data_IF_363775517266
#
_entry.id   IF_363775517266
#
_cell.length_a   1.000
_cell.length_b   1.000
_cell.length_c   1.000
_cell.angle_alpha   90.00
_cell.angle_beta   90.00
_cell.angle_gamma   90.00
#
_symmetry.space_group_name_H-M   'P 1'
#
loop_
_entity.id
_entity.type
_entity.pdbx_description
1 polymer ?
#
# COMPACT_ATOMS: atom_id res chain seq x y z
N UNK A 1 3.79 0.31 5.06
CA UNK A 1 4.07 -0.88 3.96
C UNK A 1 2.97 -1.39 3.66
N UNK A 2 2.13 -1.95 4.95
CA UNK A 2 0.79 -2.91 4.50
C UNK A 2 -0.03 -1.85 3.39
N UNK A 3 -0.21 -0.82 3.26
CA UNK A 3 -1.28 0.21 1.83
C UNK A 3 -0.61 0.25 0.85
N UNK A 4 0.86 0.30 0.80
CA UNK A 4 2.02 -0.11 -0.06
C UNK A 4 1.92 -0.92 -1.03
N UNK A 5 1.87 -2.06 -0.27
CA UNK A 5 2.80 -3.05 -0.84
C UNK A 5 1.24 -4.13 -0.96
N UNK A 6 0.12 -3.76 -0.18
CA UNK A 6 -0.72 -4.59 -0.21
C UNK A 6 -2.29 -4.28 -1.22
N UNK A 7 -2.37 -3.63 -0.59
CA UNK A 7 -3.79 -2.60 -0.74
C UNK A 7 -3.79 -1.84 -1.93
N UNK A 8 -2.79 -1.10 -2.29
CA UNK A 8 -2.31 -0.23 -3.53
C UNK A 8 -2.35 -1.08 -4.94
N UNK A 9 -1.90 -2.66 -4.60
CA UNK A 9 -1.65 -3.61 -5.72
C UNK A 9 -3.43 -4.29 -5.66
N UNK A 10 -3.92 -4.34 -4.89
CA UNK A 10 -5.39 -4.47 -4.64
C UNK A 10 -6.45 -4.18 -5.90
N UNK A 11 -5.89 -2.53 -5.44
CA UNK A 11 -6.97 -1.66 -5.79
C UNK A 11 -6.64 -1.13 -7.19
N UNK A 12 -5.10 -1.32 -7.92
CA UNK A 12 -4.81 -1.57 -9.17
C UNK A 12 -5.47 -2.53 -9.82
N UNK A 13 -5.93 -3.45 -9.42
CA UNK A 13 -6.33 -4.72 -10.35
C UNK A 13 -7.77 -4.35 -10.96
N UNK A 14 -8.24 -3.52 -9.85
CA UNK A 14 -9.70 -2.74 -10.06
C UNK A 14 -9.37 -1.13 -10.96
N UNK A 15 -8.35 -0.78 -11.48
CA UNK A 15 -8.15 0.39 -12.08
C UNK A 15 -7.90 1.63 -11.13
N UNK A 16 -8.27 1.27 -9.75
CA UNK A 16 -7.93 2.73 -8.90
C UNK A 16 -5.90 2.83 -8.79
N UNK A 17 -5.57 3.75 -9.44
CA UNK A 17 -4.24 3.89 -9.21
C UNK A 17 -3.76 5.20 -8.11
N UNK A 18 -2.83 4.63 -6.96
CA UNK A 18 -2.56 5.85 -6.18
C UNK A 18 -1.45 4.96 -5.67
N UNK A 19 -0.44 5.85 -4.66
CA UNK A 19 0.46 5.69 -4.13
C UNK A 19 0.74 5.83 -2.40
N UNK A 20 1.51 5.43 -1.46
CA UNK A 20 1.58 6.01 -0.35
C UNK A 20 3.45 5.30 0.27
N UNK A 21 3.22 6.73 0.26
CA UNK A 21 5.10 6.62 0.40
C UNK A 21 5.41 7.02 1.75
N UNK A 22 6.50 6.44 2.39
CA UNK A 22 6.81 6.46 3.59
C UNK A 22 8.11 7.56 3.64
N UNK A 23 7.80 8.76 3.98
CA UNK A 23 8.96 9.58 3.63
C UNK A 23 9.78 9.80 5.23
N UNK A 24 8.60 9.48 6.54
CA UNK A 24 9.64 9.13 7.59
C UNK A 24 9.09 8.47 8.34
N UNK A 25 9.68 7.50 8.95
CA UNK A 25 8.62 6.43 9.92
C UNK A 25 8.86 7.62 11.15
N UNK A 26 7.25 7.17 12.16
CA UNK A 26 6.68 7.53 13.49
C UNK A 26 6.13 6.51 14.00
N UNK A 27 6.45 6.52 15.06
CA UNK A 27 5.91 5.05 16.06
C UNK A 27 5.22 5.68 17.26
N UNK A 28 4.96 5.07 17.72
CA UNK A 28 3.91 5.05 18.38
C UNK A 28 4.88 4.73 19.60
N UNK A 29 4.32 5.84 20.97
CA UNK A 29 3.11 6.71 21.10
C UNK A 29 3.58 7.94 20.75
N UNK A 30 4.87 8.71 20.74
CA UNK A 30 5.31 10.09 19.99
C UNK A 30 4.78 10.03 18.50
N UNK A 31 4.66 9.15 18.00
CA UNK A 31 3.97 9.45 16.24
C UNK A 31 5.24 9.95 15.24
N UNK A 32 5.25 10.93 14.72
CA UNK A 32 5.78 12.35 14.31
C UNK A 32 6.22 11.91 12.64
N UNK A 33 5.37 10.44 12.11
CA UNK A 33 5.52 9.78 10.46
C UNK A 33 4.88 10.45 9.77
N UNK A 34 5.61 11.07 8.57
CA UNK A 34 5.36 11.45 7.39
C UNK A 34 4.87 10.34 6.20
N UNK A 35 3.85 10.67 5.46
CA UNK A 35 3.46 10.05 4.50
C UNK A 35 2.87 10.79 3.22
N UNK A 36 3.53 10.46 2.03
CA UNK A 36 3.09 11.47 1.29
C UNK A 36 2.15 10.21 0.04
N UNK A 37 0.82 10.58 -0.16
CA UNK A 37 0.28 10.10 -1.10
C UNK A 37 -0.18 10.41 -2.45
N UNK A 38 -0.24 10.23 -3.64
CA UNK A 38 -1.05 10.57 -4.36
C UNK A 38 -1.82 9.48 -5.29
N UNK A 39 -3.12 10.08 -6.05
CA UNK A 39 -3.61 8.88 -6.84
C UNK A 39 -4.56 9.66 -7.95
N UNK A 40 -4.74 8.70 -8.67
CA UNK A 40 -5.24 9.11 -10.15
C UNK A 40 -6.50 9.39 -10.34
N UNK A 41 -7.52 10.16 -11.12
CA UNK A 41 -8.75 10.05 -11.28
C UNK A 41 -9.15 8.92 -11.78
N UNK A 42 -9.78 7.73 -11.24
CA UNK A 42 -10.76 6.34 -11.82
C UNK A 42 -12.35 6.96 -12.59
N UNK A 43 -12.20 7.04 -13.30
CA UNK A 43 -13.83 7.05 -14.31
C UNK A 43 -14.46 6.04 -13.87
N UNK A 44 -14.67 4.91 -13.82
CA UNK A 44 -14.78 3.33 -13.38
C UNK A 44 -13.60 2.05 -13.01
N UNK A 45 -14.19 2.02 -12.10
CA UNK A 45 -13.49 1.09 -11.05
C UNK A 45 -13.91 -0.53 -11.81
N UNK A 46 -13.09 -1.17 -12.19
CA UNK A 46 -13.15 -2.78 -12.75
C UNK A 46 -14.06 -3.93 -11.21
N UNK A 47 -14.31 -4.68 -11.46
CA UNK A 47 -14.51 -5.78 -10.67
C UNK A 47 -13.01 -6.73 -9.58
N UNK A 48 -13.38 -7.23 -8.91
CA UNK A 48 -12.57 -7.68 -7.79
C UNK A 48 -12.76 -9.64 -7.87
N UNK A 49 -11.69 -10.24 -8.82
CA UNK A 49 -12.20 -11.71 -8.46
C UNK A 49 -11.04 -12.30 -7.26
N UNK A 50 -11.45 -12.75 -6.10
CA UNK A 50 -10.97 -13.14 -5.16
C UNK A 50 -10.59 -14.08 -5.06
N UNK A 51 -11.42 -15.57 -5.49
CA UNK A 51 -10.68 -17.03 -5.65
C UNK A 51 -10.37 -17.36 -6.11
N UNK A 52 -9.48 -16.72 -7.44
CA UNK A 52 -8.28 -16.96 -8.08
C UNK A 52 -6.85 -16.53 -7.20
N UNK A 53 -6.76 -17.22 -6.75
CA UNK A 53 -5.28 -16.97 -6.39
C UNK A 53 -4.08 -16.84 -7.31
N UNK A 54 -3.72 -15.87 -7.56
CA UNK A 54 -2.27 -15.44 -8.40
C UNK A 54 -1.37 -15.99 -7.38
N UNK A 55 -0.19 -16.87 -7.95
CA UNK A 55 1.20 -17.43 -8.14
C UNK A 55 2.00 -16.23 -7.52
N UNK A 56 2.04 -15.73 -6.75
CA UNK A 56 3.12 -14.24 -6.13
C UNK A 56 4.29 -15.12 -5.34
N UNK A 57 5.51 -14.52 -5.57
CA UNK A 57 6.81 -14.40 -5.27
C UNK A 57 6.69 -13.81 -3.44
N UNK A 58 6.84 -14.70 -2.68
CA UNK A 58 6.89 -14.06 -1.57
C UNK A 58 7.89 -13.55 -0.89
N UNK A 59 7.64 -12.08 -0.85
CA UNK A 59 8.52 -10.81 0.11
C UNK A 59 8.53 -10.37 1.59
N UNK A 60 9.26 -10.59 1.96
CA UNK A 60 9.57 -10.45 3.38
C UNK A 60 10.20 -9.04 3.71
N UNK A 61 9.72 -8.02 4.11
CA UNK A 61 9.76 -6.55 4.53
C UNK A 61 9.68 -6.44 6.01
N UNK A 62 10.97 -6.35 6.94
CA UNK A 62 11.00 -5.67 8.07
C UNK A 62 11.86 -4.56 8.51
N UNK A 63 11.25 -3.56 9.15
CA UNK A 63 12.07 -2.25 9.44
C UNK A 63 12.15 -2.40 11.18
N UNK A 64 13.30 -1.92 11.22
CA UNK A 64 13.73 -1.22 13.01
C UNK A 64 13.63 0.58 12.55
N UNK A 65 13.36 0.15 13.69
CA UNK A 65 13.96 2.40 13.97
C UNK A 65 14.21 2.27 15.79
N UNK A 66 15.24 3.45 16.09
CA UNK A 66 15.47 3.99 17.27
C UNK A 66 14.41 4.99 18.16
N UNK A 67 13.81 4.35 18.95
CA UNK A 67 12.57 5.00 19.56
C UNK A 67 13.04 6.11 20.69
#
# INVERSE_FOLDING_TARGET
DYVKYVVAESYRNIGIKFSADVLKRGYYPKGGGIVYSSIEPCKMPGTMELLTVRDVEPRITSVCGQL
#
